data_IF_913010194400
#
_entry.id   IF_913010194400
#
_cell.length_a   1.000
_cell.length_b   1.000
_cell.length_c   1.000
_cell.angle_alpha   90.00
_cell.angle_beta   90.00
_cell.angle_gamma   90.00
#
_symmetry.space_group_name_H-M   'P 1'
#
loop_
_entity.id
_entity.type
_entity.pdbx_description
1 polymer ?
#
# COMPACT_ATOMS: atom_id res chain seq x y z
N UNK A 1 3.86 -35.93 -0.52
CA UNK A 1 4.71 -34.84 0.02
C UNK A 1 3.11 -33.74 0.16
N UNK A 2 3.52 -33.25 1.27
CA UNK A 2 2.10 -32.14 1.43
C UNK A 2 2.74 -30.63 1.92
N UNK A 3 2.23 -29.78 1.50
CA UNK A 3 2.87 -28.47 1.25
C UNK A 3 1.83 -27.90 2.04
N UNK A 4 2.36 -26.84 3.04
CA UNK A 4 1.08 -26.02 3.82
C UNK A 4 1.85 -24.78 3.68
N UNK A 5 1.25 -23.60 3.27
CA UNK A 5 1.38 -22.20 3.21
C UNK A 5 1.64 -22.12 5.08
N UNK A 6 2.63 -20.55 5.09
CA UNK A 6 2.62 -20.15 6.10
C UNK A 6 2.04 -18.56 5.83
N UNK A 7 0.79 -18.65 6.13
CA UNK A 7 -0.33 -17.06 6.01
C UNK A 7 0.01 -16.74 7.60
N UNK A 8 -0.36 -17.39 8.24
CA UNK A 8 -0.21 -16.67 9.58
C UNK A 8 1.05 -16.19 10.73
N UNK A 9 2.08 -16.28 10.07
CA UNK A 9 3.33 -16.19 10.29
C UNK A 9 4.23 -15.57 8.81
N UNK A 10 4.28 -13.95 8.31
CA UNK A 10 4.88 -13.95 7.08
C UNK A 10 6.10 -12.96 7.72
N UNK A 11 7.02 -13.40 7.44
CA UNK A 11 8.08 -12.40 7.88
C UNK A 11 8.03 -11.09 7.04
N UNK A 12 7.63 -10.65 5.81
CA UNK A 12 7.43 -9.84 4.68
C UNK A 12 6.52 -9.73 4.51
N UNK A 13 5.49 -8.54 4.02
CA UNK A 13 4.65 -8.32 2.93
C UNK A 13 4.83 -6.95 2.15
N UNK A 14 4.40 -6.70 1.26
CA UNK A 14 3.26 -5.37 0.76
C UNK A 14 1.94 -5.50 0.35
N UNK A 15 1.44 -4.15 0.59
CA UNK A 15 0.29 -4.30 -0.04
C UNK A 15 -0.01 -3.07 -0.94
N UNK A 16 -0.06 -2.54 -2.45
CA UNK A 16 0.01 -1.56 -2.94
C UNK A 16 -1.56 -1.52 -3.64
N UNK A 17 -1.74 -0.18 -3.60
CA UNK A 17 -2.41 0.67 -3.89
C UNK A 17 -2.14 0.94 -5.67
N UNK A 18 -2.56 0.58 -6.83
CA UNK A 18 -1.89 1.42 -8.38
C UNK A 18 -2.98 1.61 -8.56
N UNK A 19 -2.62 3.37 -9.15
CA UNK A 19 -3.46 4.13 -10.27
C UNK A 19 -3.27 3.90 -11.82
N UNK A 20 -4.02 3.69 -12.50
CA UNK A 20 -3.86 3.51 -13.72
C UNK A 20 -4.04 4.61 -14.50
N UNK A 21 -3.03 4.98 -15.51
CA UNK A 21 -2.73 6.16 -16.27
C UNK A 21 -3.61 5.88 -17.41
N UNK A 22 -3.83 6.35 -18.38
CA UNK A 22 -4.28 6.20 -19.73
C UNK A 22 -3.22 5.80 -20.66
N UNK A 23 -1.86 5.92 -20.22
CA UNK A 23 -0.64 5.73 -20.64
C UNK A 23 -0.55 4.26 -20.77
N UNK A 24 -1.78 2.99 -20.11
CA UNK A 24 -1.34 1.92 -19.88
C UNK A 24 0.19 1.77 -18.77
N UNK A 25 0.44 2.76 -17.95
CA UNK A 25 1.47 2.80 -16.82
C UNK A 25 0.32 2.67 -15.49
N UNK A 26 0.90 2.16 -14.60
CA UNK A 26 0.93 1.95 -13.40
C UNK A 26 1.33 2.82 -11.97
N UNK A 27 0.59 3.63 -11.13
CA UNK A 27 1.52 4.27 -10.29
C UNK A 27 1.06 4.08 -9.05
N UNK A 28 2.43 3.19 -8.59
CA UNK A 28 1.71 3.34 -6.89
C UNK A 28 1.61 5.15 -6.66
N UNK A 29 0.62 5.01 -5.25
CA UNK A 29 -0.36 5.72 -4.86
C UNK A 29 -0.56 5.64 -3.02
N UNK A 30 -0.59 3.85 -2.54
CA UNK A 30 -0.32 4.07 -1.42
C UNK A 30 0.21 2.31 -1.18
N UNK A 31 0.82 2.41 -0.28
CA UNK A 31 1.32 1.17 -0.28
C UNK A 31 1.61 0.73 1.75
N UNK A 32 1.51 -0.31 2.08
CA UNK A 32 1.66 -0.83 3.44
C UNK A 32 2.52 -1.85 3.26
N UNK A 33 3.98 -1.76 4.04
CA UNK A 33 5.03 -2.67 3.77
C UNK A 33 5.80 -2.98 5.35
N UNK A 34 7.07 -3.97 5.24
CA UNK A 34 7.81 -4.31 6.39
C UNK A 34 9.44 -3.99 5.77
N UNK A 35 9.80 -3.84 4.81
CA UNK A 35 10.73 -3.71 4.31
C UNK A 35 11.94 -2.69 5.02
N UNK A 36 11.28 -1.54 6.06
CA UNK A 36 12.41 -1.28 6.83
C UNK A 36 12.18 -1.79 8.49
N UNK A 37 12.08 -3.14 8.42
CA UNK A 37 12.18 -3.32 9.88
C UNK A 37 10.68 -3.54 10.59
N UNK A 38 9.99 -2.64 10.42
CA UNK A 38 8.78 -2.39 10.74
C UNK A 38 7.87 -2.12 9.82
N UNK A 39 6.18 -2.47 10.05
CA UNK A 39 5.07 -1.87 9.18
C UNK A 39 5.14 -0.12 8.91
N UNK A 40 5.13 -0.35 8.35
CA UNK A 40 4.47 1.67 7.76
C UNK A 40 3.50 1.74 6.69
N UNK A 41 3.24 2.79 6.59
CA UNK A 41 2.39 3.34 5.72
C UNK A 41 2.65 4.73 4.93
N UNK A 42 3.33 4.34 4.12
CA UNK A 42 3.58 5.22 3.01
C UNK A 42 2.02 5.72 1.90
N UNK A 43 2.16 7.14 1.67
CA UNK A 43 0.89 7.91 0.71
C UNK A 43 2.14 8.37 -0.58
N UNK A 44 2.13 7.55 -1.38
CA UNK A 44 3.20 7.73 -2.40
C UNK A 44 2.79 8.58 -3.08
N UNK A 45 1.52 9.65 -3.55
CA UNK A 45 1.02 10.91 -3.51
C UNK A 45 1.53 12.03 -3.17
N UNK A 46 2.40 12.04 -2.15
CA UNK A 46 2.76 13.02 -1.04
C UNK A 46 4.19 12.78 -1.72
N UNK A 47 5.07 13.91 -1.74
CA UNK A 47 6.83 13.46 -2.29
C UNK A 47 7.32 13.85 -0.51
N UNK A 48 6.88 14.54 0.10
CA UNK A 48 7.88 14.67 1.40
C UNK A 48 7.33 13.80 2.87
N UNK A 49 6.40 13.08 2.49
CA UNK A 49 5.69 12.43 3.33
C UNK A 49 6.44 11.81 4.52
N UNK A 50 6.85 11.86 5.63
CA UNK A 50 7.27 11.10 6.70
C UNK A 50 6.61 9.40 6.97
N UNK A 51 7.23 8.45 6.49
CA UNK A 51 7.00 6.75 6.98
C UNK A 51 6.06 6.90 7.78
N UNK A 52 4.93 6.33 7.72
CA UNK A 52 4.04 6.37 8.87
C UNK A 52 3.93 5.38 9.91
N UNK A 53 4.72 4.48 10.86
CA UNK A 53 4.97 3.58 11.56
C UNK A 53 3.10 3.43 11.78
N UNK A 54 2.42 1.62 11.72
CA UNK A 54 0.95 1.52 11.88
C UNK A 54 1.93 0.01 12.56
N UNK A 55 0.74 -0.45 13.30
CA UNK A 55 0.62 -1.68 14.07
C UNK A 55 -0.61 -2.89 12.99
N UNK A 56 -0.28 -2.43 12.01
CA UNK A 56 -0.72 -3.58 10.94
C UNK A 56 0.05 -4.86 10.85
N UNK A 57 -1.03 -5.97 10.93
CA UNK A 57 -0.58 -6.91 10.06
C UNK A 57 -0.81 -7.31 7.80
N UNK A 58 -0.53 -8.46 7.83
CA UNK A 58 -1.12 -8.09 6.65
C UNK A 58 -2.95 -7.93 5.44
N UNK A 59 -3.46 -8.49 6.77
CA UNK A 59 -4.82 -8.68 6.39
C UNK A 59 -5.03 -7.60 6.44
N UNK A 60 -4.96 -6.79 7.92
CA UNK A 60 -5.23 -5.36 7.96
C UNK A 60 -4.99 -4.19 7.28
N UNK A 61 -3.67 -4.33 6.43
CA UNK A 61 -3.18 -3.82 5.28
C UNK A 61 -4.56 -3.49 4.40
N UNK A 62 -4.60 -5.29 3.75
CA UNK A 62 -5.40 -5.24 2.60
C UNK A 62 -6.17 -4.75 3.09
N UNK A 63 -7.51 -4.56 4.32
CA UNK A 63 -8.70 -4.15 4.48
C UNK A 63 -8.44 -2.59 4.29
N UNK A 64 -7.38 -1.93 5.61
CA UNK A 64 -7.03 -0.38 4.99
C UNK A 64 -7.21 -0.18 3.85
N UNK A 65 -6.74 -0.87 3.08
CA UNK A 65 -5.97 -0.15 1.34
C UNK A 65 -7.20 -0.69 0.36
N UNK A 66 -7.86 -2.04 0.72
CA UNK A 66 -9.46 -2.17 -0.29
C UNK A 66 -10.37 -0.56 0.54
N UNK A 67 -10.65 -0.29 1.58
CA UNK A 67 -11.50 0.52 2.10
C UNK A 67 -11.32 1.56 1.81
N UNK A 68 -10.27 2.31 1.88
CA UNK A 68 -9.64 3.52 1.22
C UNK A 68 -9.31 3.84 0.51
N UNK A 69 -9.02 3.19 -1.01
CA UNK A 69 -8.26 3.09 -2.18
C UNK A 69 -8.74 4.40 -3.20
N UNK A 70 -10.37 4.59 -3.38
CA UNK A 70 -11.15 5.61 -3.86
C UNK A 70 -10.70 7.01 -3.35
N UNK A 71 -10.00 6.89 -2.02
CA UNK A 71 -9.48 8.35 -1.32
C UNK A 71 -8.05 8.14 -1.69
N UNK A 72 -7.02 7.38 -1.67
CA UNK A 72 -6.12 7.22 -2.46
C UNK A 72 -5.92 8.46 -3.44
N UNK A 73 -7.10 7.66 -4.88
CA UNK A 73 -6.77 8.17 -6.21
C UNK A 73 -7.50 9.36 -6.30
N UNK A 74 -8.46 9.97 -5.38
CA UNK A 74 -8.54 11.33 -5.51
C UNK A 74 -7.91 12.18 -5.25
N UNK A 75 -6.86 11.95 -4.06
CA UNK A 75 -5.46 12.49 -3.37
C UNK A 75 -4.52 12.50 -4.05
N UNK A 76 -4.74 11.40 -5.55
CA UNK A 76 -3.83 11.99 -6.51
C UNK A 76 -3.95 12.37 -7.62
N UNK A 77 -5.24 12.31 -7.85
CA UNK A 77 -5.78 13.18 -9.09
C UNK A 77 -6.12 14.87 -8.52
N UNK A 78 -5.85 14.86 -6.96
CA UNK A 78 -5.94 16.83 -6.90
C UNK A 78 -4.38 17.06 -6.67
N UNK A 79 -3.73 16.60 -6.29
CA UNK A 79 -2.17 16.78 -6.57
C UNK A 79 -1.10 16.63 -7.94
N UNK A 80 -1.80 15.58 -8.73
CA UNK A 80 -1.04 15.74 -9.95
C UNK A 80 -1.81 16.26 -11.15
N UNK A 81 -3.50 16.76 -10.95
CA UNK A 81 -4.05 17.55 -12.06
C UNK A 81 -4.30 16.43 -13.01
N UNK A 82 -4.94 15.32 -12.76
CA UNK A 82 -5.20 14.55 -14.00
C UNK A 82 -6.76 14.51 -14.29
#
# INVERSE_FOLDING_TARGET
>A
MSASPSLDDVEAFAVTVYYSLSTRENVEIARVDTAHGFTHFDRLYRRDQPKEPVEWDWQKAEEELRENWRRYAKSYDDAYGL
#
